data_IF_043944608010
#
_entry.id   IF_043944608010
#
_cell.length_a   1.000
_cell.length_b   1.000
_cell.length_c   1.000
_cell.angle_alpha   90.00
_cell.angle_beta   90.00
_cell.angle_gamma   90.00
#
_symmetry.space_group_name_H-M   'P 1'
#
loop_
_entity.id
_entity.type
_entity.pdbx_description
1 polymer ?
#
# COMPACT_ATOMS: atom_id res chain seq x y z
N UNK A 1 -62.42 69.83 -16.57
CA UNK A 1 -61.89 68.39 -15.75
C UNK A 1 -61.33 67.61 -16.27
N UNK A 2 -60.23 67.39 -15.95
CA UNK A 2 -59.43 66.70 -17.43
C UNK A 2 -58.64 65.96 -15.92
N UNK A 3 -59.12 64.60 -15.84
CA UNK A 3 -58.44 63.70 -15.24
C UNK A 3 -56.87 62.76 -16.27
N UNK A 4 -55.76 62.99 -15.24
CA UNK A 4 -54.83 62.21 -16.26
C UNK A 4 -54.57 60.90 -15.27
N UNK A 5 -54.44 59.68 -16.51
CA UNK A 5 -54.34 58.24 -15.77
C UNK A 5 -52.95 58.39 -15.74
N UNK A 6 -52.19 57.44 -14.74
CA UNK A 6 -50.83 57.56 -14.65
C UNK A 6 -50.25 56.15 -14.52
N UNK A 7 -49.77 55.50 -16.00
CA UNK A 7 -49.79 54.24 -16.12
C UNK A 7 -48.26 53.86 -15.10
N UNK A 8 -48.28 52.77 -13.95
CA UNK A 8 -47.46 52.80 -13.39
C UNK A 8 -46.50 51.34 -14.20
N UNK A 9 -45.87 51.45 -14.78
CA UNK A 9 -44.81 50.27 -15.19
C UNK A 9 -44.22 49.89 -14.11
N UNK A 10 -44.40 48.32 -14.12
CA UNK A 10 -43.56 47.68 -13.38
C UNK A 10 -42.16 47.20 -14.02
N UNK A 11 -41.17 47.46 -13.37
CA UNK A 11 -40.23 46.98 -14.23
C UNK A 11 -39.89 45.18 -13.53
N UNK A 12 -40.11 44.36 -14.25
CA UNK A 12 -39.40 42.83 -13.87
C UNK A 12 -37.98 42.95 -13.91
N UNK A 13 -37.38 43.08 -12.77
CA UNK A 13 -35.91 42.68 -12.66
C UNK A 13 -35.68 41.21 -12.77
N UNK A 14 -35.22 40.60 -14.18
CA UNK A 14 -34.59 39.74 -14.04
C UNK A 14 -33.21 39.54 -13.62
N UNK A 15 -33.04 38.64 -12.15
CA UNK A 15 -32.39 38.74 -11.59
C UNK A 15 -31.33 37.41 -12.83
N UNK A 16 -30.42 37.97 -13.48
CA UNK A 16 -29.28 37.26 -14.22
C UNK A 16 -28.54 36.62 -12.81
N UNK A 17 -28.95 35.07 -12.87
CA UNK A 17 -27.84 34.44 -11.66
C UNK A 17 -26.08 34.35 -12.34
N UNK A 18 -25.85 35.23 -11.88
CA UNK A 18 -24.67 34.80 -12.49
C UNK A 18 -23.63 33.58 -12.15
N UNK A 19 -22.96 33.03 -13.20
CA UNK A 19 -22.59 31.82 -12.97
C UNK A 19 -21.52 32.15 -11.69
N UNK A 20 -21.82 31.29 -10.38
CA UNK A 20 -20.87 31.30 -9.55
C UNK A 20 -20.04 30.38 -10.25
N UNK A 21 -18.44 31.13 -10.35
CA UNK A 21 -17.26 30.45 -10.49
C UNK A 21 -16.68 29.38 -9.84
N UNK A 22 -17.20 28.32 -9.75
CA UNK A 22 -17.24 27.07 -8.90
C UNK A 22 -15.25 26.84 -8.50
N UNK A 23 -14.91 27.55 -7.52
CA UNK A 23 -13.70 27.47 -6.77
C UNK A 23 -13.11 26.08 -7.13
N UNK A 24 -12.38 25.30 -8.01
CA UNK A 24 -11.94 24.41 -7.97
C UNK A 24 -10.95 23.82 -6.92
N UNK A 25 -11.34 22.97 -6.37
CA UNK A 25 -11.09 22.29 -4.81
C UNK A 25 -9.47 21.59 -5.44
N UNK A 26 -8.16 21.75 -5.01
CA UNK A 26 -7.25 20.94 -5.57
C UNK A 26 -6.32 20.09 -3.96
N UNK A 27 -6.62 18.95 -4.37
CA UNK A 27 -6.10 17.92 -3.36
C UNK A 27 -4.56 17.64 -3.63
N UNK A 28 -3.64 17.47 -2.66
CA UNK A 28 -2.54 17.44 -2.78
C UNK A 28 -2.57 15.65 -2.28
N UNK A 29 -1.75 14.80 -3.13
CA UNK A 29 -1.37 13.07 -3.26
C UNK A 29 0.03 13.54 -3.33
N UNK A 30 0.40 13.22 -2.21
CA UNK A 30 1.65 13.12 -1.68
C UNK A 30 2.30 11.26 -1.58
N UNK A 31 3.19 10.77 -2.78
CA UNK A 31 3.70 9.76 -2.49
C UNK A 31 5.74 9.33 -2.51
N UNK A 32 6.03 8.60 -1.86
CA UNK A 32 7.66 8.53 -1.70
C UNK A 32 7.94 7.63 -3.13
N UNK A 33 6.56 7.00 -3.90
CA UNK A 33 7.86 5.96 -4.85
C UNK A 33 7.92 7.28 -6.09
N UNK A 34 9.03 6.43 -6.42
CA UNK A 34 9.70 7.30 -8.12
C UNK A 34 8.57 7.60 -9.20
N UNK A 35 8.63 8.36 -10.04
CA UNK A 35 7.50 8.69 -11.01
C UNK A 35 7.56 7.53 -11.93
N UNK A 36 8.30 6.90 -12.31
CA UNK A 36 8.43 5.42 -13.12
C UNK A 36 7.53 4.51 -12.17
N UNK A 37 7.28 4.76 -11.34
CA UNK A 37 6.72 3.40 -10.44
C UNK A 37 4.96 3.08 -10.80
N UNK A 38 4.82 2.06 -11.36
CA UNK A 38 3.91 1.33 -11.79
C UNK A 38 2.26 2.30 -11.13
N UNK A 39 2.41 2.04 -9.57
CA UNK A 39 1.22 2.74 -9.13
C UNK A 39 1.04 4.44 -9.12
N UNK A 40 2.35 5.36 -9.46
CA UNK A 40 2.21 6.27 -9.58
C UNK A 40 1.39 7.14 -10.57
N UNK A 41 1.69 6.05 -11.99
CA UNK A 41 0.90 5.80 -13.37
C UNK A 41 -0.51 5.76 -12.81
N UNK A 42 -0.64 4.94 -11.91
CA UNK A 42 -2.61 4.60 -11.35
C UNK A 42 -3.11 6.04 -10.30
N UNK A 43 -2.17 6.54 -9.73
CA UNK A 43 -2.42 7.76 -8.94
C UNK A 43 -2.68 8.52 -9.95
N UNK A 44 -2.15 9.11 -11.11
CA UNK A 44 -2.27 10.20 -12.33
C UNK A 44 -3.34 9.74 -12.74
N UNK A 45 -4.06 8.41 -12.64
CA UNK A 45 -5.09 8.06 -13.77
C UNK A 45 -6.49 8.40 -12.93
N UNK A 46 -5.99 7.72 -11.46
CA UNK A 46 -7.63 8.40 -10.42
C UNK A 46 -7.39 9.97 -10.66
N UNK A 47 -6.42 10.77 -10.11
CA UNK A 47 -6.42 11.87 -10.82
C UNK A 47 -7.62 12.97 -11.63
N UNK A 48 -7.23 12.16 -12.78
CA UNK A 48 -7.82 12.82 -14.11
C UNK A 48 -9.44 11.72 -13.76
N UNK A 49 -9.32 10.71 -13.33
CA UNK A 49 -10.76 10.07 -12.96
C UNK A 49 -11.88 11.30 -12.53
N UNK A 50 -11.15 11.68 -10.48
CA UNK A 50 -11.96 12.29 -10.29
C UNK A 50 -12.33 14.23 -10.86
N UNK A 51 -11.12 14.00 -11.44
CA UNK A 51 -11.56 15.58 -12.61
C UNK A 51 -12.77 15.55 -13.21
N UNK A 52 -12.83 14.67 -13.76
CA UNK A 52 -13.87 14.15 -14.96
C UNK A 52 -15.34 13.80 -13.95
N UNK A 53 -15.67 12.56 -12.97
CA UNK A 53 -16.76 13.02 -12.04
C UNK A 53 -17.12 14.02 -11.36
N UNK A 54 -16.58 14.90 -11.13
CA UNK A 54 -16.41 16.39 -11.00
C UNK A 54 -16.35 17.59 -11.55
N UNK A 55 -16.67 17.39 -12.84
CA UNK A 55 -16.93 18.27 -13.67
C UNK A 55 -15.46 19.70 -13.77
N UNK A 56 -14.31 19.18 -13.00
CA UNK A 56 -13.16 20.01 -12.43
C UNK A 56 -13.82 20.52 -11.26
N UNK A 57 -14.37 20.29 -10.46
CA UNK A 57 -14.32 21.16 -9.22
C UNK A 57 -13.77 20.70 -7.72
N UNK A 58 -13.40 19.21 -8.22
CA UNK A 58 -12.37 18.51 -7.02
C UNK A 58 -11.19 18.09 -8.52
N UNK A 59 -10.15 18.53 -8.17
CA UNK A 59 -8.80 17.80 -8.77
C UNK A 59 -7.88 17.42 -7.79
N UNK A 60 -7.22 15.95 -8.30
CA UNK A 60 -6.19 15.57 -7.22
C UNK A 60 -4.65 16.22 -7.87
N UNK A 61 -3.81 16.50 -7.21
CA UNK A 61 -2.22 16.52 -8.05
C UNK A 61 -1.33 16.20 -7.14
N UNK A 62 -0.38 15.26 -8.30
CA UNK A 62 0.28 13.90 -7.52
C UNK A 62 1.73 14.29 -7.88
N UNK A 63 1.96 13.88 -6.20
CA UNK A 63 3.83 14.73 -5.51
C UNK A 63 3.99 13.38 -5.84
N UNK A 64 4.88 12.89 -6.80
CA UNK A 64 6.02 11.72 -6.72
C UNK A 64 7.12 11.90 -6.56
N UNK A 65 7.82 10.87 -5.85
CA UNK A 65 9.56 11.01 -5.95
C UNK A 65 9.65 11.53 -4.48
N UNK A 66 9.01 11.68 -3.64
CA UNK A 66 8.69 12.22 -2.13
C UNK A 66 9.18 13.59 -2.43
N UNK A 67 8.42 14.51 -2.93
CA UNK A 67 8.46 15.99 -3.55
C UNK A 67 7.48 16.74 -2.59
N UNK A 68 7.33 15.75 -1.81
CA UNK A 68 6.61 16.68 -0.37
C UNK A 68 7.33 16.15 1.14
N UNK A 69 8.44 15.27 1.00
CA UNK A 69 9.35 15.22 1.25
C UNK A 69 9.64 13.59 1.00
N UNK A 70 11.37 13.34 1.59
CA UNK A 70 11.67 12.05 1.18
C UNK A 70 11.14 10.42 1.71
N UNK A 71 10.88 9.41 1.69
CA UNK A 71 11.05 8.45 2.28
C UNK A 71 9.31 8.14 2.73
N UNK A 72 9.40 6.92 2.92
CA UNK A 72 8.07 6.08 3.36
C UNK A 72 7.50 6.49 5.07
N UNK A 73 8.42 6.63 5.60
CA UNK A 73 8.44 6.75 7.22
C UNK A 73 7.44 8.19 7.69
N UNK A 74 7.52 9.29 7.06
CA UNK A 74 6.95 10.65 7.48
C UNK A 74 5.41 10.27 6.55
N UNK A 75 4.89 9.29 5.78
CA UNK A 75 3.99 9.74 4.97
C UNK A 75 2.76 9.58 5.98
N UNK A 76 2.57 9.41 6.70
CA UNK A 76 1.46 8.76 7.61
C UNK A 76 1.15 9.98 8.46
N UNK A 77 2.02 10.86 8.50
CA UNK A 77 2.47 12.04 9.62
C UNK A 77 2.13 13.17 8.62
N UNK A 78 2.14 13.44 7.45
CA UNK A 78 1.54 14.18 6.39
C UNK A 78 0.41 14.33 6.31
N UNK A 79 -0.16 13.12 6.46
CA UNK A 79 -2.10 12.93 6.09
C UNK A 79 -2.28 13.35 7.42
N UNK A 80 -2.18 13.06 8.54
CA UNK A 80 -2.35 13.44 10.11
C UNK A 80 -1.75 14.89 10.31
N UNK A 81 -0.95 15.54 9.82
CA UNK A 81 -0.47 16.96 9.56
C UNK A 81 -1.40 17.56 8.51
N UNK A 82 -2.06 17.54 8.02
CA UNK A 82 -2.53 17.87 6.93
C UNK A 82 -1.38 18.42 5.61
N UNK A 83 -0.26 17.86 5.45
CA UNK A 83 0.54 18.58 4.63
C UNK A 83 0.51 18.26 3.30
N UNK A 84 -0.01 16.66 3.39
CA UNK A 84 -1.02 16.42 2.04
C UNK A 84 -2.29 15.82 2.67
N UNK A 85 -3.26 16.18 1.84
CA UNK A 85 -4.20 15.77 1.51
C UNK A 85 -4.54 14.31 1.63
N UNK A 86 -3.86 13.28 1.03
CA UNK A 86 -3.68 12.11 0.68
C UNK A 86 -2.22 11.97 0.51
N UNK A 87 -1.96 10.75 1.36
CA UNK A 87 -0.58 10.23 1.47
C UNK A 87 -0.96 8.74 0.74
N UNK A 88 0.25 8.34 0.06
CA UNK A 88 0.44 6.72 -0.23
C UNK A 88 1.14 6.19 0.44
N UNK A 89 0.89 5.23 1.56
CA UNK A 89 1.39 4.23 2.51
C UNK A 89 1.70 3.02 2.35
N UNK A 90 3.15 2.68 2.89
CA UNK A 90 2.97 0.77 2.72
C UNK A 90 2.76 0.93 4.56
N UNK A 91 1.70 0.09 5.28
CA UNK A 91 1.39 0.33 6.55
C UNK A 91 2.85 -0.38 7.54
N UNK A 92 3.52 -1.26 6.77
CA UNK A 92 4.44 -1.91 7.71
C UNK A 92 5.94 -0.90 8.17
N UNK A 93 5.50 0.09 7.29
CA UNK A 93 6.49 1.38 8.35
C UNK A 93 5.98 2.31 9.20
N UNK A 94 4.70 1.93 9.33
CA UNK A 94 3.76 1.91 10.44
C UNK A 94 2.89 1.01 11.39
N UNK A 95 3.48 0.01 11.22
CA UNK A 95 3.16 -1.11 11.98
C UNK A 95 2.08 -0.79 13.43
N UNK A 96 2.63 -0.45 14.25
CA UNK A 96 2.40 -0.04 15.55
C UNK A 96 0.48 0.62 15.19
N UNK A 97 0.42 1.54 14.23
CA UNK A 97 -0.89 2.78 13.95
C UNK A 97 -1.71 1.35 13.37
N UNK A 98 -1.48 0.69 12.57
CA UNK A 98 -2.15 -0.20 11.49
C UNK A 98 -2.63 -1.97 12.24
N UNK A 99 -2.29 -2.07 13.45
CA UNK A 99 -2.29 -3.11 13.96
C UNK A 99 -2.71 -4.26 13.35
N UNK A 100 -4.34 -3.99 13.23
CA UNK A 100 -5.19 -5.31 12.25
C UNK A 100 -4.82 -5.27 11.02
N UNK A 101 -4.61 -4.26 10.00
CA UNK A 101 -3.92 -4.13 8.62
C UNK A 101 -2.47 -5.19 8.35
N UNK A 102 -2.13 -4.86 9.53
CA UNK A 102 -0.70 -5.42 10.01
C UNK A 102 -0.74 -7.30 9.70
N UNK A 103 -1.73 -7.64 10.31
CA UNK A 103 -1.76 -9.53 10.36
C UNK A 103 -2.10 -10.48 8.68
N UNK A 104 -2.21 -9.10 7.78
CA UNK A 104 -2.04 -10.06 6.60
C UNK A 104 -0.34 -10.30 6.08
N UNK A 105 0.28 -9.83 7.32
CA UNK A 105 1.72 -9.87 7.00
C UNK A 105 2.06 -11.49 7.14
N UNK A 106 1.56 -11.61 8.17
CA UNK A 106 2.08 -13.13 9.21
C UNK A 106 1.97 -14.47 7.70
N UNK A 107 1.90 -15.49 8.13
CA UNK A 107 1.88 -16.81 7.51
C UNK A 107 0.49 -16.86 7.28
N UNK A 108 -0.04 -17.20 5.89
CA UNK A 108 -1.31 -17.75 5.70
C UNK A 108 -1.64 -18.19 4.53
N UNK A 109 -2.84 -18.27 4.11
CA UNK A 109 -3.40 -18.73 2.76
C UNK A 109 -3.13 -17.63 1.62
N UNK A 110 -3.07 -17.04 1.46
CA UNK A 110 -2.97 -15.38 0.11
C UNK A 110 -1.39 -16.21 -0.96
N UNK A 111 -2.09 -15.85 -2.27
CA UNK A 111 -1.11 -16.34 -2.98
C UNK A 111 -1.04 -15.70 -3.56
N UNK A 112 -1.66 -14.65 -4.10
CA UNK A 112 -0.93 -13.26 -5.51
C UNK A 112 -1.19 -11.98 -4.48
N UNK A 113 -0.86 -10.71 -4.77
CA UNK A 113 -1.79 -9.09 -4.38
C UNK A 113 -2.95 -9.47 -4.19
N UNK A 114 -3.72 -9.69 -5.83
CA UNK A 114 -5.05 -9.75 -5.37
C UNK A 114 -5.64 -10.54 -4.74
N UNK A 115 -5.64 -12.04 -4.43
CA UNK A 115 -5.91 -12.76 -3.24
C UNK A 115 -5.85 -12.14 -2.15
N UNK A 116 -4.43 -11.71 -1.84
CA UNK A 116 -4.47 -10.98 -0.10
C UNK A 116 -5.06 -9.64 -0.19
N UNK A 117 -5.07 -8.94 -0.85
CA UNK A 117 -6.04 -7.45 -1.19
C UNK A 117 -7.80 -8.21 -1.19
N UNK A 118 -8.15 -9.27 -1.63
CA UNK A 118 -9.39 -10.07 -1.17
C UNK A 118 -9.65 -9.98 0.50
N UNK A 119 -8.57 -10.73 0.29
CA UNK A 119 -8.87 -11.23 2.19
C UNK A 119 -8.87 -9.91 3.05
N UNK A 120 -8.05 -8.89 2.76
CA UNK A 120 -8.04 -7.56 3.30
C UNK A 120 -9.65 -7.16 3.79
N UNK A 121 -10.14 -7.00 2.47
CA UNK A 121 -12.02 -6.52 2.51
C UNK A 121 -12.59 -7.77 3.28
N UNK A 122 -12.37 -8.88 3.39
CA UNK A 122 -13.18 -9.86 4.11
C UNK A 122 -13.33 -9.68 6.18
N UNK A 123 -12.07 -8.79 6.33
CA UNK A 123 -12.21 -7.87 7.61
C UNK A 123 -13.23 -6.89 7.43
N UNK A 124 -14.17 -6.87 8.55
CA UNK A 124 -15.60 -6.00 8.51
C UNK A 124 -14.52 -4.85 8.60
N UNK A 125 -15.07 -3.40 7.82
CA UNK A 125 -14.55 -2.48 8.42
C UNK A 125 -14.49 -1.14 9.62
N UNK A 126 -15.88 -1.90 10.54
CA UNK A 126 -15.80 -1.73 11.81
C UNK A 126 -14.42 -2.38 12.96
N UNK A 127 -14.32 -3.25 12.31
CA UNK A 127 -12.98 -4.16 13.15
C UNK A 127 -11.62 -3.38 12.79
N UNK A 128 -11.57 -2.36 11.80
CA UNK A 128 -10.01 -1.92 11.08
C UNK A 128 -10.42 -0.54 11.12
N UNK A 129 -11.33 -0.07 12.16
CA UNK A 129 -11.88 1.81 12.46
C UNK A 129 -10.05 1.97 13.36
N UNK A 130 -10.39 0.78 14.41
CA UNK A 130 -8.53 1.55 15.12
C UNK A 130 -7.74 2.08 14.33
N UNK A 131 -7.19 1.08 13.40
CA UNK A 131 -6.31 1.35 12.78
C UNK A 131 -6.08 2.92 11.69
N UNK A 132 -7.27 2.75 11.50
CA UNK A 132 -7.78 4.40 10.55
C UNK A 132 -8.04 5.77 11.86
N UNK A 133 -7.80 5.30 12.79
CA UNK A 133 -8.46 6.68 13.91
C UNK A 133 -8.51 8.08 13.06
N UNK A 134 -7.17 8.62 12.91
CA UNK A 134 -6.55 9.88 13.22
C UNK A 134 -6.78 10.00 11.70
N UNK A 135 -7.59 9.33 10.45
CA UNK A 135 -7.09 9.50 8.98
C UNK A 135 -8.01 8.57 8.17
N UNK A 136 -8.85 9.24 7.11
CA UNK A 136 -9.46 8.27 6.33
C UNK A 136 -8.76 7.06 5.75
N UNK A 137 -9.23 6.23 5.81
CA UNK A 137 -8.96 4.86 4.51
C UNK A 137 -9.53 5.13 3.12
N UNK A 138 -8.75 5.61 2.01
CA UNK A 138 -9.22 5.69 0.82
C UNK A 138 -8.80 4.56 0.03
N UNK A 139 -8.28 3.20 0.02
CA UNK A 139 -7.83 2.62 0.16
C UNK A 139 -7.03 1.22 0.42
N UNK A 140 -6.85 0.53 0.73
CA UNK A 140 -5.58 -0.29 0.69
C UNK A 140 -5.71 -2.11 0.29
N UNK A 141 -4.73 -2.61 -0.14
CA UNK A 141 -3.95 -3.04 -1.03
C UNK A 141 -3.19 -4.44 -0.45
N UNK A 142 -2.86 -5.35 -1.12
CA UNK A 142 -1.38 -6.27 -0.80
C UNK A 142 -0.21 -5.83 -2.05
N UNK A 143 0.77 -5.60 -1.59
CA UNK A 143 1.71 -6.22 -2.73
C UNK A 143 2.01 -7.60 -3.02
N UNK A 144 2.62 -8.10 -3.75
CA UNK A 144 2.58 -10.05 -3.59
C UNK A 144 3.72 -10.55 -2.57
N UNK A 145 3.89 -11.37 -2.51
CA UNK A 145 4.36 -11.98 -1.49
C UNK A 145 5.87 -11.35 -1.88
N UNK A 146 6.46 -11.92 -0.06
CA UNK A 146 7.72 -11.57 -0.63
C UNK A 146 8.52 -12.92 -0.75
N UNK A 147 10.03 -12.24 -2.00
CA UNK A 147 10.52 -13.72 -2.18
C UNK A 147 12.11 -13.33 -1.01
N UNK A 148 12.72 -14.44 -1.02
CA UNK A 148 14.15 -13.89 -1.38
C UNK A 148 14.98 -13.49 -2.02
N UNK A 149 15.40 -12.48 -2.39
CA UNK A 149 16.46 -11.90 -3.61
C UNK A 149 17.78 -12.00 -2.82
N UNK A 150 18.81 -12.70 -3.31
CA UNK A 150 20.32 -13.12 -2.70
C UNK A 150 21.03 -13.12 -4.10
N UNK A 151 22.56 -12.42 -3.73
CA UNK A 151 23.41 -12.69 -4.54
C UNK A 151 24.15 -13.68 -4.46
N UNK A 152 24.49 -14.46 -3.69
CA UNK A 152 25.49 -15.54 -3.34
C UNK A 152 25.02 -16.74 -3.16
N UNK A 153 23.67 -17.20 -2.65
CA UNK A 153 23.14 -18.40 -2.16
C UNK A 153 21.47 -18.41 -2.56
N UNK A 154 20.93 -19.57 -2.96
CA UNK A 154 19.61 -19.63 -2.81
C UNK A 154 18.87 -20.03 -1.32
N UNK A 155 17.45 -19.74 -1.06
CA UNK A 155 16.97 -20.52 -0.15
C UNK A 155 16.19 -21.59 -0.91
N UNK A 156 16.41 -23.06 -0.06
CA UNK A 156 15.53 -23.58 -0.59
C UNK A 156 15.01 -24.78 0.85
N UNK A 157 15.69 -24.17 1.85
CA UNK A 157 15.28 -24.60 3.60
C UNK A 157 14.90 -23.77 4.46
N UNK A 158 14.36 -23.91 5.42
CA UNK A 158 14.56 -22.78 6.90
C UNK A 158 15.83 -22.48 7.45
N UNK A 159 16.66 -23.83 7.45
CA UNK A 159 18.38 -24.03 7.67
C UNK A 159 18.95 -23.06 7.18
N UNK A 160 18.83 -22.90 5.30
CA UNK A 160 19.37 -21.92 4.75
C UNK A 160 19.51 -20.43 5.01
N UNK A 161 18.51 -20.02 5.97
CA UNK A 161 18.59 -18.57 6.85
C UNK A 161 19.34 -18.49 7.81
N UNK A 162 20.16 -19.47 8.71
CA UNK A 162 20.67 -19.63 9.79
C UNK A 162 21.87 -18.18 10.04
N UNK A 163 21.94 -17.08 10.50
CA UNK A 163 22.62 -16.44 10.16
C UNK A 163 22.90 -15.31 9.05
N UNK A 164 21.68 -15.90 8.14
CA UNK A 164 21.58 -14.69 7.15
C UNK A 164 21.38 -13.73 7.33
N UNK A 165 22.12 -11.77 7.17
CA UNK A 165 21.25 -10.36 7.36
C UNK A 165 20.68 -10.57 6.16
N UNK A 166 18.93 -10.43 6.24
CA UNK A 166 17.97 -10.56 5.51
C UNK A 166 17.79 -8.48 5.37
N UNK A 167 17.49 -7.79 4.76
CA UNK A 167 16.93 -7.15 4.50
C UNK A 167 15.47 -7.33 4.60
N UNK A 168 14.33 -6.49 4.95
CA UNK A 168 12.94 -6.33 5.21
C UNK A 168 12.22 -4.73 5.26
N UNK A 169 11.36 -4.72 4.51
CA UNK A 169 10.98 -3.70 4.59
C UNK A 169 10.09 -3.63 5.75
N UNK A 170 11.07 -2.67 6.91
CA UNK A 170 9.88 -1.91 8.14
C UNK A 170 10.16 -3.10 9.12
N UNK A 171 9.92 -3.45 10.41
CA UNK A 171 9.95 -3.92 11.76
C UNK A 171 9.04 -5.14 11.87
N UNK A 172 7.99 -4.65 11.20
CA UNK A 172 6.83 -5.96 11.15
C UNK A 172 7.09 -7.50 10.88
N UNK A 173 8.56 -7.76 9.95
CA UNK A 173 8.88 -8.51 9.20
C UNK A 173 10.00 -9.47 10.09
N UNK A 174 10.42 -8.39 10.58
CA UNK A 174 11.73 -9.24 11.60
C UNK A 174 11.14 -10.27 12.77
N UNK A 175 10.18 -10.36 13.47
CA UNK A 175 10.28 -11.31 13.83
C UNK A 175 9.78 -12.92 13.07
N UNK A 176 9.11 -12.69 11.67
CA UNK A 176 8.73 -14.10 10.79
C UNK A 176 9.97 -14.61 10.19
N UNK A 177 11.29 -13.03 10.38
CA UNK A 177 12.66 -13.65 9.51
C UNK A 177 13.40 -14.34 10.62
N UNK A 178 12.94 -14.18 11.74
CA UNK A 178 14.23 -14.54 13.18
C UNK A 178 13.17 -15.53 13.48
N UNK A 179 12.10 -16.24 13.29
CA UNK A 179 11.84 -17.75 13.80
C UNK A 179 12.42 -18.25 12.17
N UNK A 180 12.88 -18.14 11.50
CA UNK A 180 13.37 -18.35 10.44
C UNK A 180 14.89 -18.81 10.51
N UNK A 181 15.61 -18.41 11.74
CA UNK A 181 16.50 -18.25 12.07
C UNK A 181 17.67 -17.19 11.37
N UNK A 182 16.98 -16.23 10.31
CA UNK A 182 17.92 -15.14 9.88
C UNK A 182 18.01 -14.37 10.88
N UNK A 183 18.98 -12.94 10.38
CA UNK A 183 19.44 -11.90 11.31
C UNK A 183 18.53 -10.67 10.55
N UNK A 184 17.37 -10.36 10.98
CA UNK A 184 16.64 -9.13 9.88
C UNK A 184 17.14 -7.76 10.12
N UNK A 185 17.18 -7.38 9.16
CA UNK A 185 17.83 -5.50 8.97
C UNK A 185 16.94 -4.79 8.27
N UNK A 186 15.79 -3.94 9.18
CA UNK A 186 14.75 -3.15 8.40
C UNK A 186 15.48 -2.65 8.07
N UNK A 187 15.13 -1.83 6.96
CA UNK A 187 15.69 -0.67 5.69
C UNK A 187 14.80 0.08 5.01
N UNK A 188 15.31 1.35 4.42
CA UNK A 188 14.44 1.61 4.19
C UNK A 188 14.82 1.34 2.48
N UNK A 189 13.73 1.10 1.25
CA UNK A 189 13.80 0.96 -0.22
C UNK A 189 14.59 1.50 -0.96
N UNK A 190 15.00 2.19 -0.71
CA UNK A 190 15.99 3.24 -1.49
C UNK A 190 17.23 2.77 -1.21
N UNK A 191 18.05 1.77 0.05
CA UNK A 191 19.05 1.62 0.43
C UNK A 191 19.32 0.25 -0.29
N UNK A 192 18.55 -0.77 -0.37
CA UNK A 192 18.27 -1.93 -0.86
C UNK A 192 19.39 -2.01 -1.93
N UNK A 193 19.20 -1.85 -2.75
CA UNK A 193 20.30 -1.99 -3.77
C UNK A 193 21.83 -1.39 -3.75
N UNK A 194 22.40 -0.42 -2.99
CA UNK A 194 23.37 -0.85 -2.44
C UNK A 194 23.50 -1.70 -1.46
N UNK A 195 23.18 -1.79 -0.13
CA UNK A 195 22.98 -2.77 1.15
C UNK A 195 23.13 -4.16 0.19
N UNK A 196 22.73 -4.70 -0.78
CA UNK A 196 22.74 -5.93 -1.33
C UNK A 196 24.04 -5.83 -1.90
N UNK A 197 24.25 -4.81 -2.88
CA UNK A 197 25.63 -5.05 -3.66
C UNK A 197 27.29 -5.06 -3.12
N UNK A 198 27.21 -4.38 -1.63
CA UNK A 198 28.15 -4.06 -1.00
C UNK A 198 28.25 -5.51 0.23
N UNK A 199 27.30 -5.85 -0.03
CA UNK A 199 27.33 -7.05 1.24
C UNK A 199 27.06 -6.95 2.62
N UNK A 200 26.35 -5.71 2.67
CA UNK A 200 25.76 -4.99 4.45
C UNK A 200 24.73 -5.75 4.62
N UNK A 201 24.07 -6.70 3.59
CA UNK A 201 23.24 -7.45 3.51
C UNK A 201 23.69 -8.52 2.56
N UNK A 202 22.78 -10.01 3.54
CA UNK A 202 22.94 -11.35 2.68
C UNK A 202 22.23 -11.37 1.45
N UNK A 203 20.92 -10.72 1.73
CA UNK A 203 19.69 -11.15 0.41
C UNK A 203 18.75 -9.72 1.46
N UNK A 204 17.52 -9.92 0.35
CA UNK A 204 16.52 -8.93 0.67
C UNK A 204 15.34 -9.76 0.45
N UNK A 205 14.68 -9.53 1.47
CA UNK A 205 13.24 -10.27 1.54
C UNK A 205 11.95 -9.30 1.26
N UNK A 206 11.91 -9.24 -0.21
CA UNK A 206 10.77 -7.97 -0.91
C UNK A 206 10.48 -9.19 -2.21
N UNK A 207 9.05 -8.50 -2.52
CA UNK A 207 8.52 -8.84 -3.85
C UNK A 207 8.98 -8.95 -4.99
N UNK A 208 9.42 -9.84 -5.49
CA UNK A 208 9.74 -10.27 -7.08
C UNK A 208 9.86 -8.71 -8.03
N UNK A 209 9.39 -7.94 -7.91
CA UNK A 209 9.25 -6.68 -8.59
C UNK A 209 10.23 -5.77 -8.49
N UNK A 210 10.83 -6.13 -7.42
CA UNK A 210 12.03 -5.31 -7.06
C UNK A 210 13.51 -5.88 -7.86
N UNK A 211 13.00 -6.91 -9.03
CA UNK A 211 14.00 -6.84 -9.74
C UNK A 211 14.36 -6.52 -10.71
N UNK A 212 13.13 -5.67 -11.62
CA UNK A 212 12.90 -4.68 -12.20
C UNK A 212 12.81 -2.99 -12.00
N UNK A 213 12.96 -1.94 -12.86
CA UNK A 213 13.10 -0.78 -12.74
C UNK A 213 11.58 -0.70 -11.58
N UNK A 214 11.79 0.37 -10.63
CA UNK A 214 12.96 1.80 -10.66
C UNK A 214 13.97 0.77 -9.63
N UNK A 215 13.58 -0.63 -8.84
CA UNK A 215 14.64 -1.01 -7.97
C UNK A 215 15.70 -2.02 -8.87
N UNK A 216 15.59 -2.31 -9.85
CA UNK A 216 16.70 -3.17 -10.46
C UNK A 216 17.99 -4.15 -9.72
N UNK A 217 16.84 -4.42 -8.61
CA UNK A 217 17.51 -6.31 -8.67
C UNK A 217 18.45 -7.24 -9.33
N UNK A 218 17.53 -7.48 -10.15
CA UNK A 218 18.42 -8.27 -11.29
C UNK A 218 19.41 -8.07 -11.70
N UNK A 219 20.23 -6.53 -11.35
CA UNK A 219 21.14 -6.20 -12.12
C UNK A 219 22.90 -7.29 -11.49
N UNK A 220 22.18 -7.47 -10.08
CA UNK A 220 23.31 -7.90 -8.57
C UNK A 220 22.99 -9.22 -8.29
N UNK A 221 21.41 -9.51 -8.39
CA UNK A 221 21.13 -10.71 -7.87
C UNK A 221 21.14 -12.29 -8.82
N UNK A 222 21.64 -13.18 -8.12
CA UNK A 222 21.86 -14.34 -8.66
C UNK A 222 20.86 -15.50 -8.25
N UNK A 223 19.90 -15.57 -7.40
CA UNK A 223 19.18 -16.54 -6.98
C UNK A 223 17.91 -15.66 -6.05
N UNK A 224 16.74 -16.13 -6.89
CA UNK A 224 15.03 -15.63 -5.96
C UNK A 224 14.64 -17.03 -5.98
N UNK A 225 14.51 -16.91 -4.60
CA UNK A 225 13.58 -17.89 -4.01
C UNK A 225 12.14 -17.19 -3.97
N UNK A 226 10.91 -18.15 -4.37
CA UNK A 226 9.71 -17.99 -4.31
C UNK A 226 9.04 -19.22 -3.47
N UNK A 227 7.59 -18.29 -3.20
CA UNK A 227 6.65 -19.45 -2.47
C UNK A 227 6.90 -19.81 -1.16
N UNK A 228 7.34 -18.54 -0.02
CA UNK A 228 7.78 -18.60 0.71
C UNK A 228 5.99 -18.37 1.74
N UNK A 229 5.81 -18.51 2.54
CA UNK A 229 4.54 -18.13 3.01
C UNK A 229 4.41 -17.07 4.41
N UNK A 230 3.61 -16.27 3.79
CA UNK A 230 2.91 -14.85 4.43
C UNK A 230 4.18 -13.73 4.11
N UNK A 231 4.40 -12.56 4.42
CA UNK A 231 5.29 -11.26 4.08
C UNK A 231 4.57 -10.88 2.79
N UNK A 232 2.95 -10.71 2.95
CA UNK A 232 2.43 -9.83 2.02
C UNK A 232 2.20 -8.29 3.16
N UNK A 233 2.85 -7.36 2.46
CA UNK A 233 3.08 -6.45 2.70
C UNK A 233 1.74 -5.51 2.30
N UNK A 234 0.88 -4.83 3.20
CA UNK A 234 -0.15 -3.89 3.08
C UNK A 234 0.25 -2.66 2.60
N UNK A 235 -0.40 -1.77 1.57
CA UNK A 235 0.41 -0.32 1.47
C UNK A 235 -1.15 0.02 0.49
N UNK A 236 -1.34 1.68 0.99
CA UNK A 236 -2.51 2.05 0.09
C UNK A 236 -2.42 3.44 0.04
N UNK A 237 -3.75 4.02 0.41
CA UNK A 237 -4.12 5.60 0.30
C UNK A 237 -5.00 6.15 1.47
N UNK A 238 -4.35 7.41 2.30
CA UNK A 238 -4.95 7.20 3.48
C UNK A 238 -5.00 9.13 3.27
N UNK A 239 -6.14 9.29 3.43
CA UNK A 239 -6.48 11.32 3.80
C UNK A 239 -6.44 11.65 4.83
N UNK A 240 -6.18 13.00 5.11
CA UNK A 240 -6.68 13.87 6.40
C UNK A 240 -8.14 14.02 6.11
N UNK A 241 -8.41 13.44 7.63
CA UNK A 241 -10.01 13.30 8.45
C UNK A 241 -10.57 15.10 7.86
N UNK A 242 -9.82 16.05 7.99
CA UNK A 242 -10.29 17.57 7.51
C UNK A 242 -10.26 17.68 6.67
N UNK A 243 -9.51 17.43 5.30
CA UNK A 243 -9.53 17.76 4.28
C UNK A 243 -10.88 16.31 3.37
N UNK A 244 -10.75 15.50 3.93
CA UNK A 244 -12.23 14.99 3.31
C UNK A 244 -13.75 15.18 4.27
N UNK A 245 -13.57 15.70 5.47
CA UNK A 245 -14.77 16.47 5.82
C UNK A 245 -15.19 17.45 5.19
N UNK A 246 -14.24 18.21 4.93
CA UNK A 246 -14.17 19.67 4.21
C UNK A 246 -14.75 19.64 2.62
N UNK A 247 -14.92 18.41 1.72
CA UNK A 247 -15.57 17.83 0.70
C UNK A 247 -16.86 18.14 0.71
N UNK A 248 -17.67 18.58 -0.74
CA UNK A 248 -19.01 18.56 -0.48
C UNK A 248 -19.30 17.61 -0.24
N UNK A 249 -20.98 17.20 -0.11
CA UNK A 249 -21.56 16.05 -0.26
C UNK A 249 -21.60 14.92 -1.77
N UNK A 250 -21.49 15.80 -2.70
CA UNK A 250 -21.28 15.73 -4.09
C UNK A 250 -20.21 15.05 -4.22
N UNK A 251 -19.05 15.60 -3.87
CA UNK A 251 -17.97 15.80 -4.25
C UNK A 251 -17.33 14.05 -3.31
N UNK A 252 -18.00 13.98 -2.41
CA UNK A 252 -17.79 12.66 -1.27
C UNK A 252 -18.40 11.65 -2.24
N UNK A 253 -19.28 11.88 -2.44
CA UNK A 253 -20.08 10.53 -3.48
C UNK A 253 -19.49 10.30 -4.37
N UNK A 254 -18.64 11.43 -5.69
CA UNK A 254 -18.05 11.52 -6.29
C UNK A 254 -16.42 10.28 -6.02
N UNK A 255 -15.97 10.93 -5.25
CA UNK A 255 -14.68 10.36 -4.89
C UNK A 255 -14.59 9.08 -4.42
N UNK A 256 -16.01 8.90 -3.52
CA UNK A 256 -16.01 7.36 -2.62
C UNK A 256 -16.39 6.26 -3.40
N UNK A 257 -17.00 6.77 -4.86
CA UNK A 257 -16.90 5.98 -6.25
C UNK A 257 -15.78 5.40 -6.81
N UNK A 258 -14.65 5.93 -6.52
CA UNK A 258 -13.53 6.00 -7.37
C UNK A 258 -12.52 5.46 -6.38
N UNK A 259 -12.78 4.92 -5.21
CA UNK A 259 -11.84 4.50 -3.99
C UNK A 259 -12.23 3.38 -3.38
N UNK A 260 -11.99 2.74 -2.41
CA UNK A 260 -12.42 1.44 -1.64
C UNK A 260 -11.93 0.29 -2.08
N UNK A 261 -12.47 -0.52 -2.27
CA UNK A 261 -12.25 -1.97 -3.21
C UNK A 261 -11.74 -1.94 -4.41
N UNK A 262 -12.71 -1.53 -5.33
CA UNK A 262 -12.77 -1.59 -6.55
C UNK A 262 -10.94 -1.00 -6.81
N UNK A 263 -10.57 0.60 -6.67
CA UNK A 263 -9.30 0.44 -6.58
C UNK A 263 -8.19 0.22 -6.13
N UNK A 264 -8.15 -0.57 -4.91
CA UNK A 264 -7.52 -1.71 -4.45
C UNK A 264 -7.32 -2.55 -5.32
N UNK A 265 -8.15 -3.36 -5.49
CA UNK A 265 -8.08 -4.12 -6.65
C UNK A 265 -7.01 -3.74 -8.02
N UNK A 266 -7.38 -3.10 -8.49
CA UNK A 266 -6.68 -2.26 -9.41
C UNK A 266 -5.25 -1.89 -9.29
N UNK A 267 -4.75 -1.39 -7.90
CA UNK A 267 -3.70 -1.58 -7.64
C UNK A 267 -3.13 -2.98 -7.57
N UNK A 268 -3.40 -3.86 -6.73
CA UNK A 268 -3.35 -5.58 -6.33
C UNK A 268 -2.72 -6.09 -7.76
N UNK A 269 -3.70 -5.86 -9.04
CA UNK A 269 -3.67 -6.24 -10.43
C UNK A 269 -2.84 -5.80 -11.08
N UNK A 270 -2.18 -4.29 -10.76
CA UNK A 270 -0.70 -4.16 -11.10
C UNK A 270 0.27 -4.77 -10.60
N UNK A 271 -0.02 -5.21 -9.55
CA UNK A 271 1.60 -5.83 -8.89
C UNK A 271 1.62 -7.25 -9.61
N UNK A 272 0.08 -7.93 -9.75
CA UNK A 272 0.32 -9.45 -9.71
C UNK A 272 1.15 -9.36 -11.37
N UNK A 273 0.41 -8.51 -12.42
CA UNK A 273 1.05 -8.46 -13.44
C UNK A 273 2.73 -7.95 -13.95
N UNK A 274 2.98 -7.38 -12.64
CA UNK A 274 4.56 -6.82 -12.61
C UNK A 274 5.23 -8.02 -11.84
N UNK A 275 4.75 -8.61 -10.79
CA UNK A 275 5.33 -10.15 -10.76
C UNK A 275 5.57 -10.88 -11.48
N UNK A 276 4.72 -11.00 -12.93
CA UNK A 276 4.94 -11.86 -13.62
C UNK A 276 5.88 -11.63 -14.25
N UNK A 277 5.71 -10.38 -14.66
CA UNK A 277 7.16 -10.09 -15.60
C UNK A 277 8.40 -9.61 -14.65
N UNK A 278 8.09 -9.32 -13.74
CA UNK A 278 9.48 -10.32 -12.98
C UNK A 278 10.05 -11.35 -12.99
N UNK A 279 9.31 -12.64 -12.96
CA UNK A 279 9.83 -13.96 -13.17
C UNK A 279 9.80 -13.96 -14.53
N UNK A 280 9.00 -13.34 -15.21
CA UNK A 280 9.77 -13.59 -16.94
C UNK A 280 11.13 -13.22 -17.16
N UNK A 281 12.02 -12.21 -16.59
CA UNK A 281 13.05 -11.16 -16.66
C UNK A 281 14.03 -12.65 -16.06
N UNK A 282 13.22 -12.73 -14.89
CA UNK A 282 14.50 -13.75 -14.00
C UNK A 282 14.68 -15.14 -14.69
N UNK A 283 13.65 -15.59 -15.35
CA UNK A 283 13.84 -16.77 -16.02
C UNK A 283 14.06 -17.10 -17.29
N UNK A 284 14.11 -15.80 -17.85
CA UNK A 284 14.98 -15.18 -19.17
C UNK A 284 16.66 -14.97 -19.19
N UNK A 285 16.43 -14.75 -18.09
CA UNK A 285 18.45 -14.06 -17.80
C UNK A 285 18.90 -15.64 -17.42
N UNK A 286 20.15 -15.56 -18.16
CA UNK A 286 20.87 -16.89 -17.30
C UNK A 286 21.81 -16.71 -16.35
N UNK A 287 21.30 -15.51 -15.75
CA UNK A 287 22.19 -14.79 -14.24
C UNK A 287 21.64 -15.63 -13.24
N UNK A 288 19.74 -15.67 -13.10
CA UNK A 288 19.34 -15.36 -12.20
C UNK A 288 18.61 -17.00 -12.15
N UNK A 289 19.32 -17.76 -11.08
CA UNK A 289 18.30 -19.29 -10.65
C UNK A 289 17.18 -19.31 -9.71
N UNK A 290 15.94 -19.64 -10.10
CA UNK A 290 14.87 -19.24 -9.91
C UNK A 290 14.33 -20.35 -8.80
N UNK A 291 14.53 -20.28 -7.77
CA UNK A 291 14.22 -21.30 -6.37
C UNK A 291 12.17 -21.23 -6.33
N UNK A 292 11.62 -22.33 -6.62
CA UNK A 292 10.26 -22.39 -6.34
C UNK A 292 10.11 -23.77 -5.23
N UNK A 293 9.48 -23.19 -3.87
CA UNK A 293 9.64 -23.86 -2.75
C UNK A 293 8.10 -24.88 -3.34
N UNK A 294 8.17 -26.09 -3.35
CA UNK A 294 7.21 -27.04 -2.95
C UNK A 294 6.25 -27.13 -1.85
N UNK A 295 5.05 -27.30 -1.81
CA UNK A 295 4.40 -27.34 -0.94
C UNK A 295 4.69 -27.59 0.03
N UNK A 296 5.44 -28.52 0.49
CA UNK A 296 5.86 -29.16 1.52
C UNK A 296 6.79 -28.59 2.19
N UNK A 297 7.84 -27.55 1.54
CA UNK A 297 9.22 -26.94 1.58
C UNK A 297 8.00 -25.49 2.60
N UNK A 298 7.31 -24.91 1.49
CA UNK A 298 6.30 -23.87 1.96
C UNK A 298 5.97 -23.93 3.64
N UNK A 299 5.66 -25.48 3.54
CA UNK A 299 4.72 -25.79 4.95
C UNK A 299 5.49 -25.24 6.18
N UNK A 300 7.19 -25.67 5.93
CA UNK A 300 8.11 -25.75 7.05
C UNK A 300 8.58 -24.36 7.08
N UNK A 301 8.45 -23.17 6.43
CA UNK A 301 8.49 -21.86 6.88
C UNK A 301 7.56 -21.95 7.50
N UNK A 302 6.00 -22.01 7.07
CA UNK A 302 4.63 -22.07 7.94
C UNK A 302 4.83 -22.12 9.73
N UNK A 303 5.67 -23.78 9.52
CA UNK A 303 5.26 -24.68 11.04
C UNK A 303 6.67 -23.84 11.59
N UNK A 304 7.80 -23.73 11.09
CA UNK A 304 8.33 -22.53 11.88
C UNK A 304 7.89 -21.00 12.54
N UNK A 305 7.49 -20.88 11.59
CA UNK A 305 6.71 -19.27 11.73
C UNK A 305 5.34 -19.00 12.33
N UNK A 306 5.08 -20.34 12.81
CA UNK A 306 3.69 -19.95 13.66
C UNK A 306 3.78 -19.94 15.12
N UNK A 307 4.55 -20.06 15.70
CA UNK A 307 4.94 -19.71 16.51
C UNK A 307 4.95 -18.45 17.46
N UNK A 308 5.56 -17.56 16.50
CA UNK A 308 5.22 -15.63 15.90
C UNK A 308 3.93 -15.30 15.86
N UNK A 309 3.16 -16.11 14.95
CA UNK A 309 1.99 -15.89 15.05
C UNK A 309 0.86 -16.14 16.24
N UNK A 310 1.04 -16.46 16.99
CA UNK A 310 0.16 -16.83 18.01
C UNK A 310 0.99 -15.77 18.78
N UNK A 311 2.12 -15.39 18.85
CA UNK A 311 2.69 -14.33 20.03
C UNK A 311 2.19 -13.29 19.73
N UNK A 312 2.28 -13.02 18.11
CA UNK A 312 1.74 -11.21 17.57
C UNK A 312 0.76 -11.01 18.14
N UNK A 313 -0.79 -12.24 18.02
CA UNK A 313 -2.44 -12.28 18.21
C UNK A 313 -2.17 -11.74 19.37
N UNK A 314 -1.51 -12.67 20.23
CA UNK A 314 -1.76 -12.55 21.99
C UNK A 314 -0.98 -11.08 22.03
N UNK A 315 0.00 -11.07 22.01
CA UNK A 315 0.41 -9.41 22.33
C UNK A 315 -0.03 -7.84 22.03
N UNK A 316 -1.00 -8.32 20.89
CA UNK A 316 -1.65 -7.10 20.32
C UNK A 316 -3.10 -7.03 21.58
N UNK A 317 -3.57 -8.58 21.62
CA UNK A 317 -4.97 -8.41 22.23
C UNK A 317 -4.53 -8.07 23.48
N UNK A 318 -3.26 -8.56 24.05
CA UNK A 318 -2.74 -7.93 25.87
C UNK A 318 -2.69 -6.49 25.92
N UNK A 319 -1.92 -5.78 24.19
CA UNK A 319 -2.25 -4.36 24.48
C UNK A 319 -3.33 -3.55 24.40
N UNK A 320 -4.20 -4.06 24.24
CA UNK A 320 -5.88 -3.97 24.39
C UNK A 320 -6.96 -3.56 22.77
N UNK A 321 -5.56 -4.18 21.70
CA UNK A 321 -6.16 -4.50 20.31
C UNK A 321 -7.40 -4.83 20.21
N UNK A 322 -8.64 -4.79 20.23
CA UNK A 322 -9.81 -5.95 19.91
C UNK A 322 -10.01 -6.41 19.00
N UNK A 323 -10.67 -7.27 18.73
CA UNK A 323 -10.47 -8.31 17.89
C UNK A 323 -9.63 -8.85 16.56
N UNK A 324 -8.17 -8.49 17.33
CA UNK A 324 -7.11 -9.05 16.60
C UNK A 324 -6.78 -10.92 15.52
N UNK A 325 -7.85 -11.56 16.96
CA UNK A 325 -7.68 -13.10 16.19
C UNK A 325 -8.72 -13.11 14.99
N UNK A 326 -10.18 -12.31 15.23
CA UNK A 326 -10.89 -12.18 14.29
C UNK A 326 -11.21 -11.89 13.17
N UNK A 327 -10.01 -11.11 13.16
CA UNK A 327 -9.57 -10.25 11.79
C UNK A 327 -8.49 -10.67 11.26
N UNK A 328 -7.69 -11.45 11.57
CA UNK A 328 -6.59 -12.89 10.98
C UNK A 328 -7.08 -13.84 10.62
N UNK A 329 -8.27 -14.48 11.70
CA UNK A 329 -9.04 -15.65 10.97
C UNK A 329 -9.68 -15.09 9.73
N UNK A 330 -10.20 -14.22 9.67
CA UNK A 330 -11.25 -13.22 8.64
C UNK A 330 -9.92 -13.47 7.10
N UNK A 331 -9.02 -12.72 7.31
CA UNK A 331 -7.92 -12.90 6.34
C UNK A 331 -7.80 -14.21 5.61
N UNK A 332 -7.81 -15.56 6.41
CA UNK A 332 -7.33 -16.60 6.21
C UNK A 332 -8.38 -17.87 5.81
N UNK A 333 -9.23 -17.03 5.63
CA UNK A 333 -11.07 -18.01 5.55
C UNK A 333 -11.12 -17.70 3.48
#
# INVERSE_FOLDING_TARGET
MRIRFMALLIGSLACLGLPQLAVSKELKLATFLPPAHPIVAMYEQFAKDVAAATNNELTVKVFSGGALGAGPFQQYKRAVEGVADISDICHAFHAKVFAKTMLIVLPGNATTASDATERLYKVPEAMMASDYAEVQNIFMYSVPQATFISRDRPVRAVGDLKGVKVLTPGAAFAPIVAAWGGTPVPMDLNDMYSALSTGVVDMVSLTPTALLPPWRLSEIAKHVTAGISGLHNPCGAIMNKESYAALSPAHKQAFDKLTGKPLALKAAKIFDNWEAAAFKLAKESDKIEVVRLSPQERKQFFDAASPVVQKVIADLEKSGVKDVRAAYEAMNK
#
